data_IF_882631168539
#
_entry.id   IF_882631168539
#
_cell.length_a   1.000
_cell.length_b   1.000
_cell.length_c   1.000
_cell.angle_alpha   90.00
_cell.angle_beta   90.00
_cell.angle_gamma   90.00
#
_symmetry.space_group_name_H-M   'P 1'
#
loop_
_entity.id
_entity.type
_entity.pdbx_description
1 polymer ?
#
# COMPACT_ATOMS: atom_id res chain seq x y z
N UNK A 1 9.34 -48.96 4.50
CA UNK A 1 8.92 -46.94 4.69
C UNK A 1 7.70 -47.36 3.84
N UNK A 2 6.70 -47.13 4.62
CA UNK A 2 5.37 -47.04 4.64
C UNK A 2 4.52 -45.08 4.45
N UNK A 3 4.35 -45.31 3.37
CA UNK A 3 3.64 -43.37 3.40
C UNK A 3 2.02 -43.72 3.85
N UNK A 4 2.19 -42.79 5.04
CA UNK A 4 0.67 -42.52 5.59
C UNK A 4 -0.36 -41.18 5.00
N UNK A 5 -0.83 -42.06 3.87
CA UNK A 5 -1.90 -41.37 3.64
C UNK A 5 -2.89 -40.59 4.34
N UNK A 6 -2.80 -39.24 4.81
CA UNK A 6 -3.52 -38.19 5.55
C UNK A 6 -4.93 -38.91 5.33
N UNK A 7 -5.50 -38.63 6.36
CA UNK A 7 -7.39 -39.50 6.48
C UNK A 7 -7.98 -37.89 6.25
N UNK A 8 -8.70 -37.72 5.08
CA UNK A 8 -9.42 -37.06 4.78
C UNK A 8 -10.85 -37.24 5.29
N UNK A 9 -11.36 -36.36 5.50
CA UNK A 9 -12.69 -37.12 6.64
C UNK A 9 -14.03 -36.92 5.48
N UNK A 10 -14.36 -38.17 5.89
CA UNK A 10 -15.34 -39.08 5.53
C UNK A 10 -16.58 -38.16 4.72
N UNK A 11 -16.72 -37.03 5.01
CA UNK A 11 -17.86 -36.37 4.94
C UNK A 11 -17.24 -35.55 3.61
N UNK A 12 -16.15 -35.02 2.72
CA UNK A 12 -15.81 -34.51 1.65
C UNK A 12 -15.74 -35.64 0.66
N UNK A 13 -15.31 -36.86 1.06
CA UNK A 13 -16.01 -37.81 -0.24
C UNK A 13 -17.13 -38.27 -0.16
N UNK A 14 -17.80 -37.84 0.77
CA UNK A 14 -19.67 -38.08 0.50
C UNK A 14 -20.17 -37.09 -0.42
N UNK A 15 -19.80 -36.23 -0.11
CA UNK A 15 -20.17 -34.54 -0.65
C UNK A 15 -19.62 -34.65 -2.58
N UNK A 16 -18.32 -34.94 -2.32
CA UNK A 16 -18.16 -35.52 -4.13
C UNK A 16 -19.20 -36.94 -4.31
N UNK A 17 -19.08 -38.08 -3.54
CA UNK A 17 -19.77 -38.60 -4.75
C UNK A 17 -21.19 -38.14 -4.83
N UNK A 18 -21.99 -37.47 -3.74
CA UNK A 18 -23.16 -36.50 -4.12
C UNK A 18 -23.33 -36.05 -5.46
N UNK A 19 -22.29 -35.11 -4.96
CA UNK A 19 -22.34 -34.15 -6.92
C UNK A 19 -21.77 -34.69 -8.12
N UNK A 20 -21.18 -35.98 -7.80
CA UNK A 20 -20.99 -36.81 -8.86
C UNK A 20 -21.87 -37.48 -9.35
N UNK A 21 -23.27 -38.22 -8.53
CA UNK A 21 -24.39 -38.78 -8.65
C UNK A 21 -25.87 -37.60 -8.89
N UNK A 22 -25.64 -36.95 -8.21
CA UNK A 22 -27.08 -35.92 -8.69
C UNK A 22 -26.70 -34.95 -9.82
N UNK A 23 -25.57 -34.67 -10.40
CA UNK A 23 -24.96 -33.77 -11.35
C UNK A 23 -25.28 -34.53 -12.59
N UNK A 24 -25.27 -35.74 -12.92
CA UNK A 24 -24.98 -36.68 -14.18
C UNK A 24 -26.90 -36.54 -14.88
N UNK A 25 -27.80 -36.92 -13.78
CA UNK A 25 -29.15 -36.71 -14.62
C UNK A 25 -29.66 -35.15 -15.03
N UNK A 26 -28.75 -33.98 -14.32
CA UNK A 26 -29.59 -32.97 -14.98
C UNK A 26 -28.99 -32.49 -16.13
N UNK A 27 -27.82 -32.94 -16.98
CA UNK A 27 -26.99 -32.78 -18.72
C UNK A 27 -28.05 -33.06 -19.27
N UNK A 28 -28.78 -34.48 -18.67
CA UNK A 28 -29.92 -34.92 -20.16
C UNK A 28 -30.84 -34.89 -20.45
N UNK A 29 -31.68 -33.74 -19.42
CA UNK A 29 -32.55 -33.32 -19.57
C UNK A 29 -32.95 -31.86 -19.82
N UNK A 30 -31.55 -31.31 -20.84
CA UNK A 30 -31.34 -30.34 -21.53
C UNK A 30 -31.59 -30.45 -23.16
N UNK A 31 -32.16 -29.46 -24.11
CA UNK A 31 -32.58 -29.59 -25.00
C UNK A 31 -30.78 -29.07 -25.44
N UNK A 32 -30.88 -30.22 -26.77
CA UNK A 32 -29.68 -30.36 -27.74
C UNK A 32 -29.35 -29.50 -28.46
N UNK A 33 -29.98 -28.06 -28.82
CA UNK A 33 -29.69 -27.16 -29.43
C UNK A 33 -27.95 -26.22 -29.05
N UNK A 34 -27.43 -26.02 -30.07
CA UNK A 34 -25.83 -25.30 -29.42
C UNK A 34 -26.27 -24.27 -28.44
N UNK A 35 -26.68 -23.73 -28.24
CA UNK A 35 -27.23 -22.52 -27.54
C UNK A 35 -27.43 -23.29 -25.52
N UNK A 36 -28.10 -24.58 -25.83
CA UNK A 36 -28.51 -25.39 -24.47
C UNK A 36 -27.25 -25.96 -23.75
N UNK A 37 -26.26 -26.39 -25.25
CA UNK A 37 -25.07 -26.48 -24.31
C UNK A 37 -24.09 -25.68 -23.50
N UNK A 38 -24.23 -24.37 -24.42
CA UNK A 38 -23.26 -23.09 -23.88
C UNK A 38 -23.83 -22.58 -22.54
N UNK A 39 -25.43 -22.83 -22.41
CA UNK A 39 -25.65 -22.70 -21.18
C UNK A 39 -25.72 -23.49 -19.84
N UNK A 40 -25.59 -24.70 -20.23
CA UNK A 40 -25.23 -25.72 -19.53
C UNK A 40 -24.32 -25.80 -18.75
N UNK A 41 -22.92 -25.33 -19.94
CA UNK A 41 -21.89 -25.19 -19.49
C UNK A 41 -21.45 -24.33 -18.31
N UNK A 42 -22.24 -23.14 -18.56
CA UNK A 42 -22.01 -21.95 -18.06
C UNK A 42 -22.61 -22.10 -16.40
N UNK A 43 -24.17 -22.92 -16.27
CA UNK A 43 -24.52 -23.60 -15.36
C UNK A 43 -23.84 -24.33 -14.27
N UNK A 44 -23.18 -25.08 -14.71
CA UNK A 44 -22.14 -26.29 -14.03
C UNK A 44 -21.08 -25.23 -13.71
N UNK A 45 -20.14 -24.52 -14.01
CA UNK A 45 -18.92 -23.73 -13.88
C UNK A 45 -19.64 -23.18 -12.72
N UNK A 46 -20.93 -22.57 -12.66
CA UNK A 46 -20.84 -21.04 -11.38
C UNK A 46 -21.72 -22.05 -10.09
N UNK A 47 -22.10 -23.52 -10.16
CA UNK A 47 -22.39 -23.97 -9.24
C UNK A 47 -20.49 -24.88 -8.42
N UNK A 48 -20.19 -24.76 -9.90
CA UNK A 48 -18.98 -25.65 -8.67
C UNK A 48 -18.13 -24.26 -8.07
N UNK A 49 -18.03 -23.16 -8.78
CA UNK A 49 -17.52 -22.16 -7.87
C UNK A 49 -18.18 -21.71 -7.03
N UNK A 50 -19.73 -21.43 -6.76
CA UNK A 50 -20.55 -21.45 -5.69
C UNK A 50 -20.21 -22.50 -4.67
N UNK A 51 -19.83 -24.02 -4.86
CA UNK A 51 -19.69 -25.21 -4.10
C UNK A 51 -18.57 -24.56 -3.41
N UNK A 52 -17.25 -24.44 -4.40
CA UNK A 52 -15.80 -23.62 -4.24
C UNK A 52 -15.98 -23.03 -2.69
N UNK A 53 -16.39 -21.68 -3.08
CA UNK A 53 -16.87 -20.59 -2.14
C UNK A 53 -17.30 -21.23 -0.46
N UNK A 54 -18.65 -21.69 -0.77
CA UNK A 54 -19.15 -22.55 0.40
C UNK A 54 -17.98 -22.93 1.37
N UNK A 55 -17.59 -24.04 0.69
CA UNK A 55 -16.23 -25.20 0.92
C UNK A 55 -15.27 -24.46 2.06
N UNK A 56 -14.91 -23.25 1.06
CA UNK A 56 -13.79 -22.52 1.70
C UNK A 56 -14.33 -21.96 2.76
N UNK A 57 -15.59 -21.25 3.18
CA UNK A 57 -16.15 -20.06 3.81
C UNK A 57 -16.44 -21.73 5.03
N UNK A 58 -16.51 -22.46 5.00
CA UNK A 58 -16.81 -23.66 6.13
C UNK A 58 -15.71 -24.14 6.86
N UNK A 59 -14.93 -23.83 5.85
CA UNK A 59 -13.07 -24.34 6.62
C UNK A 59 -12.70 -23.46 7.55
N UNK A 60 -13.31 -21.97 6.83
CA UNK A 60 -12.54 -20.78 7.76
C UNK A 60 -13.74 -21.08 9.22
N UNK A 61 -14.95 -21.46 8.89
CA UNK A 61 -16.04 -21.09 10.64
C UNK A 61 -15.52 -22.11 10.98
N UNK A 62 -14.74 -23.22 10.37
CA UNK A 62 -14.27 -24.48 11.48
C UNK A 62 -12.94 -23.86 12.67
N UNK A 63 -12.27 -23.15 12.20
CA UNK A 63 -10.82 -22.16 12.61
C UNK A 63 -11.77 -20.81 14.07
N UNK A 64 -12.91 -21.73 14.76
CA UNK A 64 -13.22 -21.20 15.71
C UNK A 64 -12.03 -20.51 16.72
N UNK A 65 -12.55 -19.44 17.32
CA UNK A 65 -11.67 -18.93 18.49
C UNK A 65 -11.59 -19.60 19.55
N UNK A 66 -10.54 -20.91 19.25
CA UNK A 66 -10.24 -21.94 20.63
C UNK A 66 -8.55 -21.62 21.05
N UNK A 67 -8.50 -21.51 22.29
CA UNK A 67 -7.07 -22.24 22.58
C UNK A 67 -6.05 -21.65 22.50
N UNK A 68 -6.04 -19.96 21.79
CA UNK A 68 -4.66 -19.14 21.62
C UNK A 68 -4.55 -18.57 23.27
N UNK A 69 -4.45 -19.64 24.12
CA UNK A 69 -3.98 -19.49 25.57
C UNK A 69 -2.96 -20.59 25.91
N UNK A 70 -1.61 -20.18 25.67
CA UNK A 70 -0.49 -20.84 25.99
C UNK A 70 0.29 -21.31 24.88
N UNK A 71 0.76 -20.36 24.25
CA UNK A 71 1.66 -20.44 22.93
C UNK A 71 2.99 -19.85 23.78
N UNK A 72 4.14 -20.08 24.37
CA UNK A 72 5.01 -19.22 24.75
C UNK A 72 5.03 -17.82 24.10
N UNK A 73 5.44 -16.72 24.89
CA UNK A 73 5.73 -15.34 24.28
C UNK A 73 6.99 -15.80 23.51
N UNK A 74 7.54 -15.40 22.43
CA UNK A 74 8.44 -15.56 21.73
C UNK A 74 9.59 -14.44 22.55
N UNK A 75 10.60 -15.02 22.98
CA UNK A 75 11.56 -14.26 24.02
C UNK A 75 12.29 -13.12 23.36
N UNK A 76 12.01 -12.04 24.11
CA UNK A 76 12.35 -10.88 23.80
C UNK A 76 13.01 -10.26 23.10
N UNK A 77 12.67 -10.42 21.30
CA UNK A 77 12.82 -9.24 20.75
C UNK A 77 14.06 -8.11 21.27
N UNK A 78 15.68 -7.98 21.10
CA UNK A 78 16.05 -6.83 21.89
C UNK A 78 15.33 -5.79 20.70
N UNK A 79 14.74 -4.94 21.53
CA UNK A 79 14.23 -3.64 21.42
C UNK A 79 15.28 -2.49 20.51
N UNK A 80 15.24 -2.84 19.14
CA UNK A 80 16.06 -2.07 18.57
C UNK A 80 15.54 -0.81 19.24
N UNK A 81 16.83 0.21 19.70
CA UNK A 81 16.51 1.44 20.25
C UNK A 81 16.43 2.99 19.22
N UNK A 82 16.77 2.17 18.12
CA UNK A 82 16.98 3.27 16.71
C UNK A 82 15.09 2.75 15.89
N UNK A 83 14.65 1.87 16.36
CA UNK A 83 13.27 1.41 15.76
C UNK A 83 12.94 1.09 14.28
N UNK A 84 14.57 1.03 13.47
CA UNK A 84 14.46 0.53 12.10
C UNK A 84 14.05 -1.06 11.97
N UNK A 85 14.23 -1.86 12.89
CA UNK A 85 14.00 -2.95 12.90
C UNK A 85 12.80 -3.39 12.12
N UNK A 86 11.34 -2.94 12.03
CA UNK A 86 10.30 -2.87 11.52
C UNK A 86 9.32 -2.24 11.59
N UNK A 87 8.38 -2.24 10.47
CA UNK A 87 7.52 -1.37 10.02
C UNK A 87 6.89 -0.84 10.96
N UNK A 88 6.54 0.35 11.23
CA UNK A 88 5.67 1.24 12.11
C UNK A 88 5.11 2.61 11.55
N UNK A 89 4.08 2.89 12.30
CA UNK A 89 3.79 4.72 11.89
C UNK A 89 4.93 5.15 12.44
N UNK A 90 5.68 5.07 13.48
CA UNK A 90 6.28 5.83 13.69
C UNK A 90 7.76 5.94 12.81
N UNK A 91 7.91 4.69 12.41
CA UNK A 91 9.01 4.86 11.31
C UNK A 91 8.90 5.79 10.14
N UNK A 92 7.43 5.55 9.49
CA UNK A 92 6.92 6.46 7.96
C UNK A 92 7.16 7.78 8.28
N UNK A 93 7.00 8.00 9.90
CA UNK A 93 6.76 9.46 10.05
C UNK A 93 8.11 10.08 10.28
N UNK A 94 8.83 9.10 10.56
CA UNK A 94 10.64 9.73 10.84
C UNK A 94 11.27 9.82 9.67
N UNK A 95 10.80 8.92 8.29
CA UNK A 95 10.97 9.62 6.97
C UNK A 95 10.89 10.62 6.45
N UNK A 96 12.54 11.38 6.24
CA UNK A 96 12.29 13.01 5.16
C UNK A 96 11.63 12.92 4.36
N UNK A 97 10.88 13.83 3.42
CA UNK A 97 10.03 13.26 2.29
C UNK A 97 10.29 13.12 1.05
N UNK A 98 11.90 13.28 0.49
CA UNK A 98 12.05 12.56 0.04
C UNK A 98 11.91 11.02 -0.23
N UNK A 99 12.95 10.55 0.90
CA UNK A 99 12.86 8.91 1.40
C UNK A 99 11.65 8.46 1.37
N UNK A 100 10.63 9.34 1.91
CA UNK A 100 9.16 8.58 1.45
C UNK A 100 8.60 8.79 -0.21
N UNK A 101 9.06 9.83 -0.93
CA UNK A 101 8.34 9.73 -1.98
C UNK A 101 9.26 8.13 -2.84
N UNK A 102 10.77 8.23 -2.08
CA UNK A 102 11.73 6.96 -2.88
C UNK A 102 11.03 5.87 -2.20
N UNK A 103 10.39 5.57 -1.04
CA UNK A 103 9.30 4.59 -0.70
C UNK A 103 8.17 4.18 -1.51
N UNK A 104 7.51 5.08 -1.58
CA UNK A 104 6.38 4.93 -2.26
C UNK A 104 6.66 4.52 -3.60
N UNK A 105 7.78 4.98 -4.69
CA UNK A 105 7.99 4.67 -5.63
C UNK A 105 8.28 3.14 -6.17
N UNK A 106 8.82 2.77 -5.06
CA UNK A 106 9.69 1.72 -4.80
C UNK A 106 8.63 0.61 -4.12
N UNK A 107 8.00 0.90 -3.35
CA UNK A 107 6.22 0.21 -3.23
C UNK A 107 5.64 0.07 -4.67
N UNK A 108 5.38 0.25 -5.15
CA UNK A 108 4.82 0.60 -6.76
C UNK A 108 5.81 -0.31 -7.95
N UNK A 109 6.56 -0.08 -7.62
CA UNK A 109 7.65 -1.35 -8.42
C UNK A 109 7.60 -2.63 -7.81
N UNK A 110 7.48 -2.72 -6.49
CA UNK A 110 7.31 -4.48 -6.09
C UNK A 110 5.95 -4.49 -6.79
N UNK A 111 5.33 -3.93 -6.91
CA UNK A 111 3.70 -4.35 -7.77
C UNK A 111 3.33 -4.47 -9.01
N UNK A 112 5.16 -4.54 -9.65
CA UNK A 112 4.88 -4.32 -11.19
C UNK A 112 4.94 -3.43 -12.01
N UNK A 113 4.65 -2.18 -11.71
CA UNK A 113 4.45 -1.12 -12.51
C UNK A 113 6.20 -0.54 -12.47
N UNK A 114 6.27 0.15 -13.51
CA UNK A 114 7.68 1.46 -13.78
C UNK A 114 6.98 2.79 -13.30
N UNK A 115 8.28 3.36 -12.64
CA UNK A 115 7.81 4.44 -11.93
C UNK A 115 8.72 6.07 -12.92
N UNK A 116 8.33 6.70 -12.46
CA UNK A 116 8.54 8.19 -13.36
C UNK A 116 8.70 9.31 -11.91
N UNK A 117 9.51 10.15 -12.30
CA UNK A 117 9.66 11.12 -11.42
C UNK A 117 8.49 12.28 -12.19
N UNK A 118 7.44 12.61 -11.81
CA UNK A 118 6.94 13.77 -12.08
C UNK A 118 7.61 14.88 -11.66
N UNK A 119 8.26 15.62 -12.69
CA UNK A 119 8.64 16.88 -12.38
C UNK A 119 7.77 18.19 -10.97
N UNK A 120 7.74 17.55 -9.86
CA UNK A 120 7.03 18.46 -8.79
C UNK A 120 7.39 20.04 -9.86
N UNK A 121 6.41 20.65 -10.12
CA UNK A 121 6.51 22.35 -10.57
C UNK A 121 6.60 22.64 -8.99
N UNK A 122 6.70 24.50 -9.26
CA UNK A 122 6.82 24.73 -7.83
C UNK A 122 5.71 24.84 -6.91
N UNK A 123 4.76 24.99 -8.07
CA UNK A 123 3.11 24.67 -6.96
C UNK A 123 2.95 23.89 -6.39
N UNK A 124 3.51 22.54 -6.20
CA UNK A 124 3.04 21.44 -5.61
C UNK A 124 1.90 20.24 -6.81
N UNK A 125 2.24 19.10 -6.86
CA UNK A 125 2.10 18.18 -8.23
C UNK A 125 1.69 16.44 -7.69
N UNK A 126 1.54 16.12 -8.80
CA UNK A 126 2.12 15.01 -8.44
C UNK A 126 3.75 14.41 -8.19
N UNK A 127 3.95 13.81 -7.45
CA UNK A 127 5.66 13.39 -7.49
C UNK A 127 5.95 12.07 -8.04
N UNK A 128 5.06 11.38 -8.68
CA UNK A 128 5.29 9.98 -9.12
C UNK A 128 4.40 9.90 -10.30
N UNK A 129 5.07 9.56 -11.46
CA UNK A 129 3.64 8.88 -12.40
C UNK A 129 3.87 7.53 -12.52
N UNK A 130 2.48 6.31 -12.20
CA UNK A 130 2.87 5.14 -12.48
C UNK A 130 2.45 4.99 -14.32
N UNK A 131 3.58 3.92 -15.10
CA UNK A 131 3.46 3.42 -16.11
C UNK A 131 3.07 2.13 -16.04
N UNK A 132 2.11 1.51 -16.25
CA UNK A 132 1.69 -0.02 -16.43
C UNK A 132 2.97 -0.93 -17.24
N UNK A 133 2.63 -1.97 -16.87
CA UNK A 133 3.67 -2.64 -18.13
C UNK A 133 3.40 -3.11 -19.17
N UNK A 134 4.20 -2.75 -20.37
CA UNK A 134 4.20 -2.44 -21.65
C UNK A 134 3.08 -1.30 -22.28
N UNK A 135 2.54 -0.39 -21.25
CA UNK A 135 2.41 0.88 -21.80
C UNK A 135 3.16 2.24 -21.73
N UNK A 136 3.56 2.88 -22.67
CA UNK A 136 4.55 4.26 -23.06
C UNK A 136 4.23 5.25 -22.29
N UNK A 137 2.53 5.23 -21.57
CA UNK A 137 2.63 6.66 -20.79
C UNK A 137 1.78 6.50 -19.43
N UNK A 138 2.23 7.40 -18.63
CA UNK A 138 1.60 6.73 -17.24
C UNK A 138 0.06 6.42 -17.35
N UNK A 139 -0.58 5.69 -16.78
CA UNK A 139 -1.75 5.36 -16.10
C UNK A 139 -2.41 6.35 -15.22
N UNK A 140 -1.70 6.86 -14.36
CA UNK A 140 -2.09 7.27 -13.10
C UNK A 140 -0.46 8.16 -12.22
N UNK A 141 -1.01 9.31 -11.41
CA UNK A 141 0.06 10.14 -10.80
C UNK A 141 -0.35 9.62 -9.33
N UNK A 142 0.84 9.80 -8.76
CA UNK A 142 1.01 9.95 -7.33
C UNK A 142 1.37 11.32 -6.40
N UNK A 143 0.71 11.45 -5.57
CA UNK A 143 1.83 12.42 -4.61
C UNK A 143 1.39 11.80 -3.28
N UNK A 144 2.97 12.50 -2.47
CA UNK A 144 3.09 11.84 -1.71
C UNK A 144 3.41 12.81 -0.61
N UNK A 145 2.69 12.65 0.83
CA UNK A 145 2.72 13.63 1.87
C UNK A 145 3.40 13.26 3.33
N UNK A 146 4.67 12.93 3.02
CA UNK A 146 5.55 12.29 4.00
C UNK A 146 5.68 13.33 4.68
N UNK A 147 6.66 13.30 5.84
CA UNK A 147 7.35 13.91 6.82
C UNK A 147 6.21 15.30 7.78
N UNK A 148 6.31 15.19 8.52
CA UNK A 148 5.61 16.26 9.90
C UNK A 148 4.31 16.64 9.06
N UNK A 149 3.56 15.74 8.15
CA UNK A 149 2.43 16.39 8.05
C UNK A 149 1.20 14.81 8.60
N UNK A 150 0.45 15.24 9.59
CA UNK A 150 -0.41 13.93 10.68
C UNK A 150 -1.75 14.10 10.06
N UNK A 151 -2.27 15.24 9.40
CA UNK A 151 -3.64 15.10 8.95
C UNK A 151 -3.16 16.10 7.39
N UNK A 152 -3.90 15.13 6.75
CA UNK A 152 -4.04 15.76 5.25
C UNK A 152 -5.31 16.52 5.06
N UNK A 153 -5.36 17.57 4.18
CA UNK A 153 -6.88 18.24 3.88
C UNK A 153 -7.21 18.77 2.28
N UNK A 154 -8.35 18.81 2.36
CA UNK A 154 -8.55 18.71 0.61
C UNK A 154 -7.38 19.16 -0.28
N UNK A 155 -6.67 20.07 0.35
CA UNK A 155 -6.15 21.29 -0.72
C UNK A 155 -4.70 20.56 -1.59
N UNK A 156 -4.31 19.56 -0.75
CA UNK A 156 -3.17 18.44 -1.65
C UNK A 156 -4.16 17.53 -2.98
N UNK A 157 -5.38 17.16 -2.43
CA UNK A 157 -6.42 16.29 -3.02
C UNK A 157 -6.40 17.07 -4.31
N UNK A 158 -7.16 18.06 -4.39
CA UNK A 158 -7.22 19.18 -5.45
C UNK A 158 -6.13 19.67 -6.53
N UNK A 159 -5.13 19.51 -5.75
CA UNK A 159 -3.39 19.86 -6.63
C UNK A 159 -3.17 18.88 -7.47
N UNK A 160 -3.71 17.49 -7.06
CA UNK A 160 -3.82 16.37 -7.53
C UNK A 160 -4.41 16.08 -8.99
N UNK A 161 -6.20 16.53 -8.21
CA UNK A 161 -6.88 16.62 -9.40
C UNK A 161 -6.45 17.15 -10.44
N UNK A 162 -6.05 18.38 -10.29
CA UNK A 162 -5.19 19.56 -11.50
C UNK A 162 -4.27 18.47 -12.37
N UNK A 163 -3.67 18.32 -11.31
CA UNK A 163 -2.00 17.59 -11.64
C UNK A 163 -3.01 16.29 -12.88
N UNK A 164 -3.50 15.41 -12.35
CA UNK A 164 -3.91 14.67 -13.41
C UNK A 164 -4.70 14.93 -14.70
N UNK A 165 -5.29 16.36 -14.57
CA UNK A 165 -6.39 16.61 -15.70
C UNK A 165 -5.16 17.30 -16.53
N UNK A 166 -3.48 17.66 -16.16
CA UNK A 166 -2.72 18.37 -16.90
C UNK A 166 -2.01 17.37 -17.65
N UNK A 167 -1.97 15.82 -16.99
CA UNK A 167 -0.99 14.88 -17.02
C UNK A 167 -2.09 14.62 -18.60
N UNK A 168 -2.92 14.51 -18.50
CA UNK A 168 -4.24 13.51 -19.18
C UNK A 168 -4.42 12.14 -18.95
N UNK A 169 -4.17 11.84 -17.15
CA UNK A 169 -4.25 10.58 -16.73
C UNK A 169 -5.45 10.54 -16.19
N UNK A 170 -6.48 9.31 -15.94
CA UNK A 170 -7.41 8.88 -15.23
C UNK A 170 -7.50 8.90 -14.28
N UNK A 171 -6.74 8.03 -13.27
CA UNK A 171 -6.11 8.04 -11.89
C UNK A 171 -5.13 8.77 -11.03
N UNK A 172 -5.49 9.27 -9.65
CA UNK A 172 -4.45 9.65 -8.72
C UNK A 172 -4.44 9.17 -7.48
N UNK A 173 -3.36 9.05 -6.85
CA UNK A 173 -3.49 8.66 -5.62
C UNK A 173 -2.57 9.68 -4.68
N UNK A 174 -3.02 9.73 -3.32
CA UNK A 174 -2.43 10.40 -2.39
C UNK A 174 -2.16 9.58 -1.23
N UNK A 175 -0.33 9.36 -0.80
CA UNK A 175 -0.39 8.68 0.21
C UNK A 175 0.51 9.31 1.25
N UNK A 176 0.11 9.44 2.58
CA UNK A 176 0.10 10.17 3.57
C UNK A 176 0.71 9.07 4.69
N UNK A 177 1.83 9.55 5.38
CA UNK A 177 2.27 9.24 6.92
C UNK A 177 1.13 9.21 7.77
N UNK A 178 0.51 10.33 7.76
CA UNK A 178 -0.45 10.42 8.46
C UNK A 178 -2.15 10.09 8.13
N UNK A 179 -3.22 10.93 8.46
CA UNK A 179 -4.22 10.50 8.39
C UNK A 179 -4.90 11.81 7.34
N UNK A 180 -6.30 11.43 6.70
CA UNK A 180 -7.03 12.19 6.02
C UNK A 180 -8.26 13.30 6.72
N UNK A 181 -8.63 14.24 6.27
CA UNK A 181 -9.80 14.88 7.00
C UNK A 181 -11.18 14.28 6.28
N UNK A 182 -12.27 14.45 6.87
CA UNK A 182 -13.77 14.26 6.19
C UNK A 182 -13.29 14.75 4.72
N UNK A 183 -13.34 15.83 4.84
CA UNK A 183 -13.60 17.01 3.38
C UNK A 183 -12.30 15.82 2.37
N UNK A 184 -11.02 15.52 2.51
CA UNK A 184 -10.26 15.45 1.92
C UNK A 184 -11.13 13.88 1.44
N UNK A 185 -11.52 13.28 1.67
CA UNK A 185 -12.51 11.80 2.05
C UNK A 185 -13.50 11.97 0.76
N UNK A 186 -13.93 12.95 1.34
CA UNK A 186 -15.75 13.10 0.41
C UNK A 186 -15.21 13.54 -1.07
N UNK A 187 -14.01 14.65 -1.15
CA UNK A 187 -13.63 15.19 -2.36
C UNK A 187 -13.19 13.93 -3.22
N UNK A 188 -12.47 13.58 -2.55
CA UNK A 188 -11.58 11.86 -3.31
C UNK A 188 -12.75 11.18 -3.87
N UNK A 189 -14.00 10.76 -3.08
CA UNK A 189 -14.72 10.09 -3.97
C UNK A 189 -15.22 9.81 -5.31
N UNK A 190 -15.33 11.48 -5.84
CA UNK A 190 -16.00 11.91 -6.84
C UNK A 190 -14.64 12.03 -7.84
N UNK A 191 -13.83 11.72 -7.73
CA UNK A 191 -12.71 12.12 -8.54
C UNK A 191 -11.77 11.23 -9.02
N UNK A 192 -11.96 10.27 -8.77
CA UNK A 192 -10.48 8.99 -9.01
C UNK A 192 -9.38 8.68 -8.27
N UNK A 193 -9.81 9.32 -7.02
CA UNK A 193 -8.63 9.56 -6.34
C UNK A 193 -8.36 8.65 -5.30
N UNK A 194 -7.60 7.70 -5.23
CA UNK A 194 -7.36 6.70 -4.07
C UNK A 194 -6.58 7.73 -2.58
N UNK A 195 -6.77 7.55 -1.78
CA UNK A 195 -6.44 8.11 -0.51
C UNK A 195 -5.75 6.79 0.40
N UNK A 196 -4.29 7.21 0.29
CA UNK A 196 -3.61 5.94 1.22
C UNK A 196 -3.10 6.27 2.71
N UNK A 197 -3.50 6.14 3.60
CA UNK A 197 -3.22 7.02 5.00
C UNK A 197 -1.68 5.69 5.25
N UNK A 198 -1.28 6.09 6.59
CA UNK A 198 0.17 5.37 6.97
C UNK A 198 -0.07 4.24 7.23
N UNK A 199 -1.25 4.21 8.29
CA UNK A 199 -2.09 2.31 8.51
C UNK A 199 -2.10 1.47 7.16
N UNK A 200 -2.78 2.54 6.15
CA UNK A 200 -2.99 1.35 5.00
C UNK A 200 -1.96 1.31 4.23
N UNK A 201 -0.70 1.97 4.27
CA UNK A 201 0.47 2.17 3.68
C UNK A 201 1.36 0.83 4.19
N UNK A 202 0.74 0.70 5.69
CA UNK A 202 1.71 0.03 6.47
C UNK A 202 1.45 -2.00 6.00
N UNK A 203 -0.46 -1.58 5.74
CA UNK A 203 -1.36 -3.04 5.65
C UNK A 203 -0.74 -3.54 3.77
N UNK A 204 -0.47 -2.89 2.93
CA UNK A 204 -0.36 -2.56 1.64
C UNK A 204 1.40 -3.38 1.81
N UNK A 205 1.97 -2.64 2.56
CA UNK A 205 3.18 -3.26 2.42
C UNK A 205 3.35 -4.60 3.02
N UNK A 206 2.84 -5.19 4.21
CA UNK A 206 2.97 -5.76 5.02
C UNK A 206 1.94 -6.90 4.25
N UNK A 207 1.37 -7.19 3.11
CA UNK A 207 1.01 -8.00 2.34
C UNK A 207 1.60 -8.38 0.92
N UNK A 208 2.70 -7.73 1.03
CA UNK A 208 3.61 -8.09 0.21
C UNK A 208 4.91 -9.18 0.41
N UNK A 209 5.47 -9.92 -0.58
CA UNK A 209 6.33 -10.93 0.01
C UNK A 209 7.38 -10.58 0.57
N UNK A 210 7.33 -11.25 1.80
CA UNK A 210 8.40 -10.96 2.94
C UNK A 210 9.47 -10.54 2.15
N UNK A 211 10.40 -11.18 1.24
CA UNK A 211 11.68 -10.13 0.80
C UNK A 211 11.27 -9.04 0.44
N UNK A 212 10.22 -8.45 -0.95
CA UNK A 212 9.84 -7.66 -0.88
C UNK A 212 9.61 -6.40 0.00
N UNK A 213 9.05 -6.93 1.20
CA UNK A 213 8.81 -6.02 2.56
C UNK A 213 10.13 -5.35 3.08
N UNK A 214 11.18 -6.92 3.13
CA UNK A 214 12.51 -6.42 3.87
C UNK A 214 13.30 -5.51 3.29
N UNK A 215 12.90 -5.45 1.57
CA UNK A 215 14.20 -4.90 0.51
C UNK A 215 13.37 -3.40 0.76
N UNK A 216 12.04 -3.37 0.78
CA UNK A 216 11.52 -1.89 0.92
C UNK A 216 11.79 -1.16 2.51
N UNK A 217 12.01 -1.86 3.51
CA UNK A 217 12.42 -1.53 4.99
C UNK A 217 14.13 -0.92 4.77
N UNK A 218 14.81 -1.75 3.92
CA UNK A 218 15.95 -1.48 3.96
C UNK A 218 15.96 -0.51 3.31
N UNK A 219 15.71 -0.17 2.01
CA UNK A 219 15.45 0.88 1.77
C UNK A 219 15.05 2.44 2.45
N UNK A 220 13.97 1.78 3.27
CA UNK A 220 13.68 3.27 3.47
C UNK A 220 14.55 4.25 5.03
N UNK A 221 15.20 2.97 5.38
CA UNK A 221 16.13 2.82 6.43
C UNK A 221 17.85 3.47 6.15
N UNK A 222 18.32 3.60 5.17
CA UNK A 222 19.66 3.11 4.66
C UNK A 222 19.70 4.69 4.98
N UNK A 223 21.16 4.60 5.21
CA UNK A 223 21.45 5.84 5.59
C UNK A 223 21.15 7.31 6.83
N UNK A 224 21.29 8.49 6.40
CA UNK A 224 20.08 9.31 7.28
C UNK A 224 19.23 9.84 6.07
N UNK A 225 17.85 8.77 7.15
CA UNK A 225 16.65 8.63 6.21
C UNK A 225 15.72 9.73 7.01
N UNK A 226 16.37 10.85 8.00
CA UNK A 226 15.58 11.54 8.96
C UNK A 226 15.86 12.85 8.57
N UNK A 227 16.78 13.09 8.17
CA UNK A 227 17.44 14.60 7.72
C UNK A 227 16.60 14.76 6.61
N UNK A 228 16.22 16.01 6.80
CA UNK A 228 14.88 16.59 5.66
C UNK A 228 16.31 17.22 4.07
N UNK A 229 15.89 16.39 2.96
CA UNK A 229 17.11 17.14 1.60
C UNK A 229 16.60 18.07 1.52
N UNK A 230 17.38 19.14 1.40
CA UNK A 230 16.88 20.54 0.47
C UNK A 230 16.53 20.18 -0.80
N UNK A 231 15.14 20.90 -1.65
CA UNK A 231 13.87 20.78 -2.75
C UNK A 231 15.01 21.54 -3.77
N UNK A 232 15.86 22.56 -3.61
CA UNK A 232 16.57 23.13 -4.39
C UNK A 232 18.25 22.31 -4.65
N UNK A 233 18.46 22.03 -3.75
CA UNK A 233 20.25 21.72 -3.85
C UNK A 233 20.06 19.97 -3.43
N UNK A 234 19.24 19.73 -3.15
CA UNK A 234 19.39 18.28 -3.32
C UNK A 234 20.72 17.58 -2.00
N UNK A 235 20.93 18.35 -1.21
CA UNK A 235 21.76 18.27 -0.28
C UNK A 235 21.00 17.99 1.08
N UNK A 236 21.42 17.40 2.12
CA UNK A 236 20.83 17.59 3.33
C UNK A 236 20.62 18.81 4.42
N UNK A 237 19.88 19.50 4.93
CA UNK A 237 19.45 20.20 5.40
C UNK A 237 20.30 20.23 6.77
N UNK A 238 20.61 21.36 7.54
CA UNK A 238 21.16 21.31 8.86
C UNK A 238 20.03 22.26 10.07
N UNK A 239 19.88 22.00 11.18
CA UNK A 239 19.24 22.34 12.12
C UNK A 239 19.54 23.82 12.62
N UNK A 240 18.68 24.45 12.60
CA UNK A 240 19.23 25.80 13.03
C UNK A 240 17.87 26.48 14.08
N UNK A 241 18.28 27.13 14.50
CA UNK A 241 17.99 28.29 15.87
C UNK A 241 17.08 29.56 15.04
N UNK A 242 16.10 29.90 14.90
CA UNK A 242 16.28 31.68 14.87
C UNK A 242 16.70 32.42 16.09
N UNK A 243 17.01 33.25 15.91
CA UNK A 243 18.30 34.38 16.81
C UNK A 243 16.87 35.40 17.45
N UNK A 244 15.64 35.65 16.54
CA UNK A 244 14.56 36.41 17.04
C UNK A 244 13.80 35.92 17.84
N UNK A 245 13.16 34.25 17.16
CA UNK A 245 11.84 33.76 17.99
C UNK A 245 12.74 32.24 19.04
N UNK A 246 13.85 32.12 18.82
CA UNK A 246 14.07 30.77 19.39
C UNK A 246 13.46 29.92 18.80
N UNK A 247 12.94 30.13 17.81
CA UNK A 247 12.09 28.50 17.05
C UNK A 247 13.14 27.86 15.92
N UNK A 248 13.46 26.20 16.44
CA UNK A 248 13.94 25.48 15.85
C UNK A 248 13.66 25.13 14.27
N UNK A 249 14.03 25.16 13.47
CA UNK A 249 13.98 24.95 11.68
C UNK A 249 15.32 24.46 11.30
N UNK A 250 14.79 23.49 10.06
CA UNK A 250 15.80 23.38 9.22
C UNK A 250 16.36 24.34 8.19
N UNK A 251 17.25 24.77 7.94
CA UNK A 251 18.07 25.92 6.86
C UNK A 251 19.01 24.53 5.98
N UNK A 252 19.03 25.28 4.10
CA UNK A 252 19.86 24.36 3.70
C UNK A 252 21.45 24.78 3.83
N UNK A 253 22.04 23.76 3.53
CA UNK A 253 23.53 24.26 3.72
C UNK A 253 24.08 25.05 3.16
N UNK A 254 23.61 25.11 2.03
CA UNK A 254 23.81 26.09 1.24
C UNK A 254 23.42 27.37 0.84
N UNK A 255 23.21 28.23 2.49
CA UNK A 255 23.26 29.32 2.89
C UNK A 255 24.22 30.20 2.44
N UNK A 256 24.41 31.37 2.72
CA UNK A 256 23.73 32.47 1.45
C UNK A 256 22.77 31.98 0.58
N UNK A 257 23.93 31.36 -0.76
CA UNK A 257 23.07 30.99 -2.20
C UNK A 257 22.06 30.41 -2.00
N UNK A 258 21.50 29.38 -1.09
CA UNK A 258 19.90 28.89 -0.48
C UNK A 258 19.35 29.07 0.27
N UNK A 259 17.94 29.97 0.31
CA UNK A 259 17.71 30.44 1.24
C UNK A 259 16.21 29.47 2.13
N UNK A 260 16.50 28.15 1.19
CA UNK A 260 15.32 27.25 1.98
C UNK A 260 15.38 26.82 2.84
N UNK A 261 14.18 26.64 3.64
CA UNK A 261 14.25 26.44 5.19
C UNK A 261 12.82 25.77 5.24
N UNK A 262 13.11 24.68 6.18
CA UNK A 262 11.85 23.97 6.87
C UNK A 262 11.11 24.36 7.98
N UNK A 263 9.80 24.48 8.51
CA UNK A 263 9.35 24.26 9.61
C UNK A 263 8.61 23.63 10.25
N UNK A 264 8.22 23.15 11.17
CA UNK A 264 7.79 22.09 11.66
C UNK A 264 8.83 20.81 12.15
N UNK A 265 9.43 21.29 13.24
CA UNK A 265 10.39 19.95 13.49
C UNK A 265 10.31 19.49 15.17
N UNK A 266 9.07 18.31 15.01
CA UNK A 266 9.51 17.28 15.93
C UNK A 266 10.36 16.78 15.67
N UNK A 267 11.14 16.90 14.73
CA UNK A 267 12.05 15.56 14.88
C UNK A 267 14.05 16.56 14.36
N UNK A 268 14.07 17.85 14.86
CA UNK A 268 15.33 18.43 14.95
C UNK A 268 15.81 17.63 16.52
N UNK A 269 17.20 17.37 15.97
CA UNK A 269 17.46 17.04 17.20
C UNK A 269 17.28 18.15 18.15
N UNK A 270 17.31 17.56 19.95
CA UNK A 270 17.20 18.47 20.52
C UNK A 270 19.10 19.24 20.85
#
# INVERSE_FOLDING_TARGET
>A
MRERLGSEPRIVRALFAAILVLGFPIAIALPQDLNGKIYASGAVALIAAAAAILAAALVRRRKGPGDASRAAAPRSAQEDPSGTGRWSLELLRRLEWRRFEELCAAYYEALGFTTTQARSGANGGADIGLVAAGADKPSSVIQCKGWSVYTVGIKPVRELRAAMAAAGVPQGVVVACGTFTSEAKEFSRGENIQLIDGGELLRKIGALAPEQGQALLKLATAGDFSTPTCPACSIKMTARTSSTEGRRFWGCLNYPRCKRTFFGASNAPA
#
